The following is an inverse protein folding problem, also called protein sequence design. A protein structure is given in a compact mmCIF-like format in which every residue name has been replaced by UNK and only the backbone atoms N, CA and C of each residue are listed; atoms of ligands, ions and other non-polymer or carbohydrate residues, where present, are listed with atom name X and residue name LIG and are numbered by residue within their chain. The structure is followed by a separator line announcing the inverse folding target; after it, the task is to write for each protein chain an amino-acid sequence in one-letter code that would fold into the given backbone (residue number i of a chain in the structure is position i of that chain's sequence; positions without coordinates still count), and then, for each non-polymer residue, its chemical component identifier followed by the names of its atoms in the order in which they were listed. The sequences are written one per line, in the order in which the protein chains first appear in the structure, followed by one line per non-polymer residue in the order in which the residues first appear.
data_IF_537265367723
#
_entry.id   IF_537265367723
#
_cell.length_a   1.000
_cell.length_b   1.000
_cell.length_c   1.000
_cell.angle_alpha   90.00
_cell.angle_beta   90.00
_cell.angle_gamma   90.00
#
_symmetry.space_group_name_H-M   'P 1'
#
loop_
_entity.id
_entity.type
_entity.pdbx_description
1 polymer ?
#
# COMPACT_ATOMS: atom_id res chain seq x y z
N UNK A 1 -10.67 -18.70 -6.73
CA UNK A 1 -11.03 -17.69 -7.05
C UNK A 1 -12.77 -17.83 -6.19
N UNK A 2 -13.50 -16.64 -5.59
CA UNK A 2 -14.88 -16.99 -4.88
C UNK A 2 -15.50 -16.14 -5.20
N UNK A 3 -16.93 -16.60 -6.39
CA UNK A 3 -17.65 -15.58 -6.86
C UNK A 3 -18.96 -16.09 -6.29
N UNK A 4 -19.35 -14.19 -5.79
CA UNK A 4 -20.53 -13.84 -5.46
C UNK A 4 -21.16 -12.66 -6.17
N UNK A 5 -22.89 -13.19 -6.11
CA UNK A 5 -23.52 -12.27 -6.65
C UNK A 5 -24.38 -11.43 -5.73
N UNK A 6 -24.25 -10.34 -5.85
CA UNK A 6 -24.74 -9.23 -4.96
C UNK A 6 -25.48 -7.57 -5.53
N UNK A 7 -26.66 -7.52 -4.90
CA UNK A 7 -27.63 -6.23 -5.39
C UNK A 7 -27.13 -5.38 -4.81
N UNK A 8 -27.80 -4.29 -4.84
CA UNK A 8 -27.37 -2.68 -4.77
C UNK A 8 -27.65 -3.43 -2.95
N UNK A 9 -26.95 -2.38 -2.60
CA UNK A 9 -26.60 -1.97 -1.14
C UNK A 9 -26.56 -3.39 -0.17
N UNK A 10 -26.28 -4.35 -0.86
CA UNK A 10 -25.59 -5.51 -0.06
C UNK A 10 -24.02 -5.77 -0.04
N UNK A 11 -23.86 -6.12 1.13
CA UNK A 11 -22.47 -6.20 2.00
C UNK A 11 -21.75 -7.79 1.63
N UNK A 12 -20.33 -7.46 1.55
CA UNK A 12 -19.91 -8.85 1.79
C UNK A 12 -18.90 -8.47 2.78
N UNK A 13 -18.76 -9.18 3.62
CA UNK A 13 -17.55 -9.22 4.81
C UNK A 13 -16.31 -10.01 4.94
N UNK A 14 -15.19 -9.80 4.65
CA UNK A 14 -13.85 -10.29 4.34
C UNK A 14 -12.85 -10.21 5.70
N UNK A 15 -12.65 -11.18 6.75
CA UNK A 15 -12.19 -11.34 7.73
C UNK A 15 -13.10 -10.66 8.99
N UNK A 16 -14.21 -10.73 9.04
CA UNK A 16 -14.86 -9.81 10.15
C UNK A 16 -14.73 -8.79 10.48
N UNK A 17 -13.65 -7.51 9.25
CA UNK A 17 -13.53 -6.88 9.70
C UNK A 17 -13.31 -5.36 8.52
N UNK A 18 -13.50 -6.44 7.25
CA UNK A 18 -13.17 -5.66 5.97
C UNK A 18 -15.02 -5.73 5.21
N UNK A 19 -15.88 -4.67 5.03
CA UNK A 19 -16.99 -4.85 4.62
C UNK A 19 -17.10 -4.09 3.00
N UNK A 20 -17.55 -5.07 2.16
CA UNK A 20 -17.86 -4.06 0.81
C UNK A 20 -18.79 -4.38 0.72
N UNK A 21 -19.16 -3.28 0.02
CA UNK A 21 -20.68 -2.81 -0.17
C UNK A 21 -20.76 -2.34 -1.51
N UNK A 22 -21.67 -3.18 -2.66
CA UNK A 22 -22.63 -2.72 -3.49
C UNK A 22 -23.24 -1.17 -3.55
N UNK A 23 -22.53 -0.18 -3.61
CA UNK A 23 -23.51 1.45 -3.77
C UNK A 23 -24.16 1.70 -4.76
N UNK A 24 -23.66 1.25 -6.18
CA UNK A 24 -24.13 1.57 -7.27
C UNK A 24 -23.63 0.66 -8.36
N UNK A 25 -24.65 0.64 -9.35
CA UNK A 25 -24.41 -0.07 -10.98
C UNK A 25 -25.16 0.65 -12.16
N UNK A 26 -24.29 1.04 -12.75
CA UNK A 26 -24.36 1.80 -13.82
C UNK A 26 -23.77 1.61 -15.10
N UNK A 27 -24.16 1.55 -15.82
CA UNK A 27 -23.74 1.24 -17.65
C UNK A 27 -22.55 0.63 -17.60
N UNK A 28 -22.81 -0.60 -16.58
CA UNK A 28 -22.23 -1.77 -16.71
C UNK A 28 -20.56 -1.85 -15.77
N UNK A 29 -20.50 -0.92 -15.11
CA UNK A 29 -19.87 -0.18 -14.16
C UNK A 29 -20.34 -1.08 -12.70
N UNK A 30 -19.79 -0.98 -11.41
CA UNK A 30 -19.94 -1.14 -10.22
C UNK A 30 -19.09 -0.56 -9.42
N UNK A 31 -20.03 0.23 -8.46
CA UNK A 31 -19.44 1.55 -7.68
C UNK A 31 -19.59 0.34 -5.98
N UNK A 32 -18.24 -0.03 -5.37
CA UNK A 32 -17.71 -0.29 -4.36
C UNK A 32 -17.68 0.91 -3.53
N UNK A 33 -17.99 0.18 -2.14
CA UNK A 33 -17.78 1.12 -1.06
C UNK A 33 -17.18 0.01 -0.08
N UNK A 34 -16.03 0.42 0.14
CA UNK A 34 -15.07 -0.55 0.88
C UNK A 34 -14.80 0.24 2.36
N UNK A 35 -15.28 -0.46 3.40
CA UNK A 35 -14.80 -0.09 4.66
C UNK A 35 -13.80 -0.81 5.04
N UNK A 36 -12.99 -0.25 6.04
CA UNK A 36 -11.64 -1.50 6.68
C UNK A 36 -11.08 -0.79 8.19
N UNK A 37 -10.37 -0.84 8.92
CA UNK A 37 -9.76 0.01 9.62
C UNK A 37 -8.27 0.29 9.18
N UNK A 38 -8.12 1.26 9.94
CA UNK A 38 -6.69 2.18 9.12
C UNK A 38 -5.45 0.97 9.19
N UNK A 39 -5.27 0.02 9.71
CA UNK A 39 -4.25 -0.56 9.68
C UNK A 39 -4.14 -1.83 8.03
N UNK A 40 -5.49 -1.53 7.52
CA UNK A 40 -5.44 -2.49 6.42
C UNK A 40 -5.44 -1.16 5.14
N UNK A 41 -4.63 -1.14 4.27
CA UNK A 41 -4.18 -0.75 3.15
C UNK A 41 -5.00 -1.16 1.53
N UNK A 42 -6.37 0.00 1.53
CA UNK A 42 -7.20 0.02 0.12
C UNK A 42 -6.36 0.32 -1.05
N UNK A 43 -5.90 -0.34 -2.19
CA UNK A 43 -5.65 0.13 -3.70
C UNK A 43 -6.07 -0.34 -4.39
N UNK A 44 -6.34 0.87 -5.70
CA UNK A 44 -6.70 -0.10 -6.78
C UNK A 44 -5.52 -0.78 -7.33
N UNK A 45 -5.97 -1.93 -8.11
CA UNK A 45 -4.97 -3.24 -8.29
C UNK A 45 -3.44 -2.04 -9.46
N UNK A 46 -4.30 -1.46 -10.90
CA UNK A 46 -3.45 -1.09 -11.46
C UNK A 46 -2.58 0.08 -10.99
N UNK A 47 -2.63 0.85 -9.90
CA UNK A 47 -1.73 1.59 -9.00
C UNK A 47 -0.69 0.64 -8.00
N UNK A 48 -1.23 -0.80 -8.22
CA UNK A 48 0.39 -1.47 -7.11
C UNK A 48 1.46 -1.99 -8.73
N UNK A 49 1.27 -2.23 -9.69
CA UNK A 49 1.86 -2.53 -10.81
C UNK A 49 2.59 -1.29 -10.55
N UNK A 50 2.37 -0.41 -10.68
CA UNK A 50 3.37 0.88 -11.70
C UNK A 50 4.65 0.53 -10.17
N UNK A 51 3.98 0.80 -9.17
CA UNK A 51 4.68 1.37 -8.17
C UNK A 51 5.88 0.02 -8.23
N UNK A 52 4.73 -1.43 -8.49
CA UNK A 52 6.08 -2.17 -8.26
C UNK A 52 7.24 -2.60 -9.62
N UNK A 53 6.98 -1.40 -10.54
CA UNK A 53 8.07 -1.37 -11.58
C UNK A 53 9.08 -0.14 -11.33
N UNK A 54 8.45 0.56 -10.73
CA UNK A 54 9.04 1.63 -10.37
C UNK A 54 10.15 1.27 -9.30
N UNK A 55 10.29 0.99 -8.41
CA UNK A 55 11.03 0.53 -7.29
C UNK A 55 11.50 -0.59 -7.90
N UNK A 56 11.13 -1.73 -8.74
CA UNK A 56 12.31 -2.28 -9.30
C UNK A 56 13.36 -2.01 -10.69
N UNK A 57 12.84 -0.78 -10.94
CA UNK A 57 13.35 0.45 -12.29
C UNK A 57 14.79 0.90 -11.09
N UNK A 58 14.15 1.92 -9.96
CA UNK A 58 15.46 2.15 -9.44
C UNK A 58 16.26 1.63 -8.67
N UNK A 59 16.31 0.43 -8.03
CA UNK A 59 17.16 -0.60 -7.76
C UNK A 59 18.19 -1.16 -8.59
N UNK A 60 18.04 -0.94 -10.20
CA UNK A 60 19.02 -1.43 -11.01
C UNK A 60 20.27 -0.97 -11.10
N UNK A 61 20.89 0.38 -10.26
CA UNK A 61 21.91 0.55 -9.84
C UNK A 61 22.03 0.23 -9.08
N UNK A 62 22.66 -0.75 -8.31
CA UNK A 62 23.97 -1.14 -7.37
C UNK A 62 24.91 -0.37 -7.37
N UNK A 63 25.56 0.00 -7.63
CA UNK A 63 26.96 0.33 -7.97
C UNK A 63 26.50 1.97 -7.45
N UNK A 64 25.22 2.79 -7.54
CA UNK A 64 25.03 3.99 -6.96
C UNK A 64 24.62 3.55 -5.88
N UNK A 65 23.71 2.68 -4.81
CA UNK A 65 23.31 2.16 -3.80
C UNK A 65 24.80 2.22 -3.07
N UNK A 66 25.58 1.56 -3.65
CA UNK A 66 27.10 0.72 -2.87
C UNK A 66 27.66 2.30 -2.48
N UNK A 67 27.77 3.20 -3.66
CA UNK A 67 28.39 4.31 -3.06
C UNK A 67 27.88 5.59 -2.70
N UNK A 68 25.96 5.56 -2.47
CA UNK A 68 25.37 6.33 -1.08
C UNK A 68 25.51 5.53 0.14
N UNK A 69 25.84 4.41 -0.01
CA UNK A 69 26.03 3.76 1.72
C UNK A 69 27.89 4.02 2.43
N UNK A 70 28.42 4.10 1.30
CA UNK A 70 29.87 4.35 1.57
C UNK A 70 29.69 6.08 1.87
N UNK A 71 29.25 6.49 1.71
CA UNK A 71 29.10 8.33 1.58
C UNK A 71 28.60 8.60 2.58
N UNK A 72 27.21 7.86 3.09
CA UNK A 72 26.07 8.17 4.29
C UNK A 72 27.62 7.56 5.69
N UNK A 73 27.96 6.44 5.42
CA UNK A 73 29.21 5.60 6.21
C UNK A 73 30.36 6.61 7.00
N UNK A 74 30.94 7.41 5.71
CA UNK A 74 31.64 8.57 6.33
C UNK A 74 31.10 9.70 6.95
N UNK A 75 29.57 9.83 6.38
CA UNK A 75 29.38 11.51 7.09
C UNK A 75 28.75 10.72 8.41
N UNK A 76 29.19 9.79 8.96
CA UNK A 76 28.68 9.56 10.40
C UNK A 76 27.74 9.34 10.84
N UNK A 77 26.54 9.07 9.78
CA UNK A 77 25.11 8.69 10.14
C UNK A 77 24.87 6.91 10.69
N UNK A 78 25.32 6.65 11.89
CA UNK A 78 24.78 5.53 12.13
C UNK A 78 23.36 4.96 11.83
N UNK A 79 22.63 4.22 11.21
CA UNK A 79 21.54 3.64 10.93
C UNK A 79 21.03 3.95 11.97
N UNK A 80 21.05 4.32 13.23
CA UNK A 80 20.15 3.93 14.61
C UNK A 80 19.76 5.16 14.65
N UNK A 81 20.08 6.22 14.16
CA UNK A 81 19.33 8.12 14.10
C UNK A 81 18.26 7.77 13.24
N UNK A 82 18.30 7.09 12.16
CA UNK A 82 16.82 6.87 10.76
C UNK A 82 16.04 6.15 11.21
N UNK A 83 16.39 4.98 12.20
CA UNK A 83 15.10 4.51 12.68
C UNK A 83 14.25 4.79 13.58
N UNK A 84 14.90 6.24 14.75
CA UNK A 84 14.27 6.58 15.57
C UNK A 84 13.45 8.40 15.27
N UNK A 85 13.97 8.63 14.34
CA UNK A 85 12.93 9.78 13.51
C UNK A 85 11.19 9.19 13.59
N UNK A 86 11.22 8.45 13.08
CA UNK A 86 10.05 7.60 13.03
C UNK A 86 9.19 7.08 14.23
N UNK A 87 9.91 6.97 15.37
CA UNK A 87 8.97 6.80 16.63
C UNK A 87 8.75 7.63 17.79
N UNK A 88 9.18 9.00 17.55
CA UNK A 88 9.19 9.62 18.87
C UNK A 88 8.12 10.56 18.42
N UNK A 89 7.36 10.61 17.52
CA UNK A 89 6.10 11.34 17.31
C UNK A 89 4.87 10.42 17.90
N UNK A 90 5.07 9.59 19.45
CA UNK A 90 3.91 8.89 19.82
C UNK A 90 4.01 9.25 21.26
N UNK A 91 3.92 10.43 21.77
CA UNK A 91 3.53 10.58 22.45
C UNK A 91 2.35 12.33 22.75
#
# INVERSE_FOLDING_TARGET
MLVLTRKLNEKIVIDGQIEVTVVGIENGKVQLGIEAPQEIEIMRKELLEDVKEENKKAVKNKKLLKELNTQLSALGFSNKTLINIGRSSKK
#
